data_IF_480114823182
#
_entry.id   IF_480114823182
#
_cell.length_a   1.000
_cell.length_b   1.000
_cell.length_c   1.000
_cell.angle_alpha   90.00
_cell.angle_beta   90.00
_cell.angle_gamma   90.00
#
_symmetry.space_group_name_H-M   'P 1'
#
loop_
_entity.id
_entity.type
_entity.pdbx_description
1 polymer ?
#
# COMPACT_ATOMS: atom_id res chain seq x y z
N UNK A 1 9.33 -11.02 -0.27
CA UNK A 1 8.79 -11.05 1.04
C UNK A 1 8.01 -11.78 1.18
N UNK A 2 8.48 -12.36 2.56
CA UNK A 2 6.77 -13.12 3.40
C UNK A 2 5.84 -12.68 3.76
N UNK A 3 4.76 -12.95 3.77
CA UNK A 3 3.24 -12.26 4.02
C UNK A 3 3.26 -11.24 5.51
N UNK A 4 4.00 -11.80 6.18
CA UNK A 4 4.27 -11.03 7.35
C UNK A 4 4.94 -9.62 7.24
N UNK A 5 6.39 -9.65 6.79
CA UNK A 5 7.27 -8.52 6.25
C UNK A 5 6.32 -7.67 5.65
N UNK A 6 5.31 -8.40 4.11
CA UNK A 6 3.90 -7.32 3.67
C UNK A 6 3.45 -6.57 3.80
N UNK A 7 3.10 -7.47 5.22
CA UNK A 7 1.97 -6.45 5.95
C UNK A 7 2.83 -5.02 7.29
N UNK A 8 3.73 -5.62 7.57
CA UNK A 8 4.67 -4.35 8.43
C UNK A 8 4.82 -3.23 7.50
N UNK A 9 5.71 -3.63 6.10
CA UNK A 9 5.96 -2.59 5.27
C UNK A 9 4.23 -1.57 4.94
N UNK A 10 3.29 -2.23 4.94
CA UNK A 10 2.01 -1.39 4.60
C UNK A 10 2.05 -1.08 6.04
N UNK A 11 1.88 -1.50 6.95
CA UNK A 11 1.31 -0.88 8.28
C UNK A 11 2.56 0.58 8.51
N UNK A 12 3.52 0.32 7.91
CA UNK A 12 4.89 1.45 7.97
C UNK A 12 4.23 2.89 7.19
N UNK A 13 3.89 2.55 6.11
CA UNK A 13 3.21 3.45 4.93
C UNK A 13 2.00 4.06 5.35
N UNK A 14 1.25 3.28 5.81
CA UNK A 14 0.06 3.58 6.68
C UNK A 14 -0.01 4.60 8.23
N UNK A 15 0.90 4.35 8.88
CA UNK A 15 1.72 5.40 10.16
C UNK A 15 1.79 6.53 9.26
N UNK A 16 2.56 6.77 8.69
CA UNK A 16 3.42 8.04 8.03
C UNK A 16 1.93 8.51 7.34
N UNK A 17 0.83 7.74 6.51
CA UNK A 17 0.08 8.54 6.13
C UNK A 17 -0.64 9.33 6.93
N UNK A 18 -1.04 8.34 8.13
CA UNK A 18 -1.88 8.81 9.59
C UNK A 18 -1.67 10.04 9.76
N UNK A 19 -0.06 10.19 10.49
CA UNK A 19 0.93 11.32 10.87
C UNK A 19 0.46 12.69 10.44
N UNK A 20 0.93 12.25 8.98
CA UNK A 20 0.33 14.08 8.18
C UNK A 20 -0.98 14.15 8.32
N UNK A 21 -2.11 13.55 8.45
CA UNK A 21 -3.51 13.59 7.02
C UNK A 21 -4.33 13.35 7.93
N UNK A 22 -4.47 12.33 9.21
CA UNK A 22 -5.43 11.82 9.87
C UNK A 22 -6.24 13.24 10.13
N UNK A 23 -7.75 12.94 9.82
CA UNK A 23 -9.16 12.85 10.38
C UNK A 23 -9.41 12.11 11.06
N UNK A 24 -9.90 12.42 12.05
CA UNK A 24 -9.93 11.27 13.32
C UNK A 24 -11.06 10.34 12.72
N UNK A 25 -10.85 9.43 12.27
CA UNK A 25 -12.11 8.38 12.06
C UNK A 25 -12.50 8.04 13.17
N UNK A 26 -13.74 7.82 13.54
CA UNK A 26 -13.84 6.97 14.45
C UNK A 26 -13.39 5.39 14.45
N UNK A 27 -13.70 4.91 13.30
CA UNK A 27 -13.35 3.44 12.94
C UNK A 27 -12.51 3.36 11.76
N UNK A 28 -11.27 3.47 11.56
CA UNK A 28 -10.65 3.46 10.91
C UNK A 28 -10.35 1.83 9.68
N UNK A 29 -10.85 1.61 8.67
CA UNK A 29 -10.30 0.66 7.97
C UNK A 29 -8.69 0.33 7.16
N UNK A 30 -8.45 -0.78 7.73
CA UNK A 30 -7.17 -1.00 6.51
C UNK A 30 -7.09 -2.17 5.69
N UNK A 31 -6.77 -1.55 4.70
CA UNK A 31 -6.49 -2.81 3.75
C UNK A 31 -5.15 -2.68 2.99
N UNK A 32 -5.16 -4.08 2.58
CA UNK A 32 -3.66 -4.25 1.61
C UNK A 32 -3.96 -4.69 0.85
N UNK A 33 -3.51 -4.16 -0.38
CA UNK A 33 -3.19 -4.48 -2.00
C UNK A 33 -1.95 -5.30 -1.82
N UNK A 34 -2.01 -6.49 -2.96
CA UNK A 34 -0.68 -7.06 -3.03
C UNK A 34 -0.31 -6.81 -4.69
N UNK A 35 0.91 -6.70 -4.50
CA UNK A 35 1.67 -6.53 -5.67
C UNK A 35 2.97 -8.02 -6.32
N UNK A 36 3.04 -8.25 -7.61
CA UNK A 36 3.74 -9.33 -7.61
C UNK A 36 5.39 -9.04 -7.97
N UNK A 37 5.31 -7.48 -7.93
CA UNK A 37 6.93 -7.29 -7.88
C UNK A 37 6.85 -5.65 -7.23
N UNK A 38 8.33 -5.53 -7.37
CA UNK A 38 8.38 -3.59 -7.47
C UNK A 38 7.81 -2.94 -8.59
N UNK A 39 8.06 -3.45 -9.60
CA UNK A 39 7.88 -2.94 -11.00
C UNK A 39 6.25 -2.86 -10.71
N UNK A 40 5.28 -3.60 -10.77
CA UNK A 40 3.97 -3.37 -10.50
C UNK A 40 3.35 -2.77 -9.30
N UNK A 41 4.10 -2.23 -8.28
CA UNK A 41 4.18 -1.30 -7.13
C UNK A 41 4.12 -0.16 -7.53
N UNK A 42 5.48 0.32 -8.47
CA UNK A 42 6.01 1.27 -9.14
C UNK A 42 4.62 2.06 -9.66
N UNK A 43 4.37 1.04 -11.03
CA UNK A 43 3.02 1.35 -11.90
C UNK A 43 1.83 1.61 -11.43
N UNK A 44 1.67 0.76 -10.29
CA UNK A 44 0.52 1.45 -9.66
C UNK A 44 0.49 2.85 -9.03
N UNK A 45 1.54 2.85 -7.94
CA UNK A 45 2.22 4.63 -7.78
C UNK A 45 2.14 6.02 -8.66
N UNK A 46 2.53 5.55 -9.66
CA UNK A 46 2.33 6.25 -10.73
C UNK A 46 1.02 6.66 -11.16
N UNK A 47 0.43 5.12 -11.46
CA UNK A 47 -0.81 5.56 -11.88
C UNK A 47 -2.01 5.97 -10.90
N UNK A 48 -2.11 5.93 -9.66
CA UNK A 48 -2.86 6.36 -8.62
C UNK A 48 -2.64 8.08 -7.98
N UNK A 49 -1.09 8.17 -8.05
CA UNK A 49 -1.01 9.51 -8.26
C UNK A 49 -1.02 10.29 -9.52
N UNK A 50 -1.86 9.94 -10.65
CA UNK A 50 -2.74 10.78 -11.42
C UNK A 50 -3.98 11.06 -11.10
N UNK A 51 -4.44 10.48 -10.07
CA UNK A 51 -5.98 10.84 -9.25
C UNK A 51 -5.55 11.86 -8.30
N UNK A 52 -6.60 12.64 -7.58
CA UNK A 52 -6.32 13.16 -6.42
C UNK A 52 -6.46 13.19 -5.24
N UNK A 53 -5.54 12.05 -5.42
CA UNK A 53 -5.49 11.18 -4.09
C UNK A 53 -3.80 11.65 -3.33
N UNK A 54 -3.53 11.80 -2.06
CA UNK A 54 -2.34 12.11 -1.68
C UNK A 54 -1.71 10.08 -1.30
N UNK A 55 -0.86 10.17 -1.59
CA UNK A 55 0.22 8.48 -1.80
C UNK A 55 1.26 9.31 -0.33
N UNK A 56 1.55 7.96 -0.06
CA UNK A 56 2.81 8.35 0.78
C UNK A 56 3.61 6.95 0.92
N UNK A 57 4.82 7.12 -0.13
CA UNK A 57 5.58 6.07 0.16
C UNK A 57 6.35 5.28 1.03
N UNK A 58 6.81 4.26 1.21
CA UNK A 58 7.59 3.77 2.50
C UNK A 58 9.00 3.52 1.12
N UNK A 59 9.98 3.29 1.84
CA UNK A 59 11.27 3.09 1.51
C UNK A 59 11.92 1.88 2.34
N UNK A 60 12.49 0.43 2.37
CA UNK A 60 12.77 -0.11 3.40
C UNK A 60 14.18 0.14 3.35
N UNK A 61 14.72 1.47 4.97
CA UNK A 61 16.18 1.40 5.41
C UNK A 61 17.47 0.12 5.20
N UNK A 62 16.66 -0.85 5.75
CA UNK A 62 17.22 -2.15 5.89
C UNK A 62 17.50 -3.14 4.01
N UNK A 63 17.02 -2.24 2.90
CA UNK A 63 17.17 -3.05 1.90
C UNK A 63 17.60 -1.89 0.88
N UNK A 64 18.13 -1.00 1.30
CA UNK A 64 18.95 -0.66 0.20
C UNK A 64 18.44 0.69 -0.38
N UNK A 65 17.23 0.92 0.58
CA UNK A 65 15.83 2.13 0.55
C UNK A 65 15.23 1.48 -0.82
N UNK A 66 14.90 0.45 -0.75
CA UNK A 66 13.85 -0.10 -1.85
C UNK A 66 12.75 0.07 -1.47
N UNK A 67 11.52 0.26 -2.39
CA UNK A 67 10.23 0.65 -2.71
C UNK A 67 9.86 -0.14 -2.11
N UNK A 68 9.45 -0.56 -0.78
CA UNK A 68 8.78 -1.62 -0.66
C UNK A 68 6.99 -1.41 -0.54
N UNK A 69 6.37 -0.53 0.08
CA UNK A 69 5.12 0.07 0.06
C UNK A 69 4.49 1.07 -0.43
N UNK A 70 3.21 1.48 -0.49
CA UNK A 70 3.13 2.76 0.13
C UNK A 70 1.38 2.88 0.37
N UNK A 71 1.14 4.24 1.11
CA UNK A 71 -0.24 4.48 1.32
C UNK A 71 -0.85 5.17 0.60
N UNK A 72 -2.19 5.30 0.71
CA UNK A 72 -2.90 6.71 -0.07
C UNK A 72 -3.24 6.92 1.48
N UNK A 73 -3.91 8.32 1.74
CA UNK A 73 -5.05 9.15 2.58
C UNK A 73 -6.00 8.40 2.67
N UNK A 74 -7.31 8.30 3.59
CA UNK A 74 -7.98 7.79 3.88
C UNK A 74 -9.27 8.09 2.48
N UNK A 75 -9.37 6.65 2.02
CA UNK A 75 -10.31 6.85 1.00
C UNK A 75 -11.46 6.65 1.41
N UNK A 76 -12.90 7.27 0.80
CA UNK A 76 -13.74 7.82 0.93
C UNK A 76 -14.69 6.96 -0.02
N UNK A 77 -16.22 6.84 -0.17
CA UNK A 77 -16.63 5.81 -0.99
C UNK A 77 -16.42 6.54 -2.25
N UNK A 78 -17.00 7.51 -2.53
CA UNK A 78 -16.74 7.64 -4.41
C UNK A 78 -15.51 7.49 -4.66
N UNK A 79 -14.19 7.51 -4.22
CA UNK A 79 -12.66 6.99 -4.39
C UNK A 79 -12.75 5.97 -4.32
N UNK A 80 -13.50 4.83 -3.79
CA UNK A 80 -13.03 3.49 -3.50
C UNK A 80 -12.87 2.40 -5.18
N UNK A 81 -14.11 3.11 -5.94
CA UNK A 81 -13.85 2.61 -7.27
C UNK A 81 -12.47 2.07 -7.81
N UNK A 82 -11.61 2.99 -8.10
CA UNK A 82 -10.69 3.41 -8.23
C UNK A 82 -10.02 2.29 -7.91
N UNK A 83 -9.66 1.55 -7.13
CA UNK A 83 -8.85 0.42 -6.23
C UNK A 83 -9.29 -0.89 -6.63
N UNK A 84 -10.52 -1.14 -7.34
CA UNK A 84 -11.18 -2.35 -7.74
C UNK A 84 -10.60 -3.27 -8.46
N UNK A 85 -9.48 -3.07 -9.06
CA UNK A 85 -8.95 -3.78 -10.00
C UNK A 85 -7.84 -4.02 -9.37
N UNK A 86 -7.14 -4.09 -8.38
CA UNK A 86 -5.93 -4.32 -7.75
C UNK A 86 -6.50 -5.44 -6.82
N UNK A 87 -5.86 -6.46 -6.50
CA UNK A 87 -5.68 -7.85 -5.69
C UNK A 87 -5.54 -7.10 -4.11
N UNK A 88 -6.08 -7.33 -3.42
CA UNK A 88 -5.64 -7.74 -1.99
C UNK A 88 -4.59 -8.78 -1.77
N UNK A 89 -4.22 -8.69 -0.82
CA UNK A 89 -3.04 -9.24 -0.44
C UNK A 89 -3.37 -10.48 0.11
N UNK A 90 -3.49 -11.53 -0.89
CA UNK A 90 -3.53 -13.19 -0.58
C UNK A 90 -2.15 -14.22 -0.77
N UNK A 91 -2.67 -15.56 -0.17
CA UNK A 91 -1.28 -16.12 -0.07
C UNK A 91 -0.58 -16.90 -1.47
N UNK A 92 -1.59 -16.64 -2.75
CA UNK A 92 -0.61 -16.36 -3.80
C UNK A 92 0.16 -15.94 -4.11
N UNK A 93 0.72 -14.59 -3.87
CA UNK A 93 1.65 -14.10 -3.48
C UNK A 93 2.77 -14.81 -3.18
N UNK A 94 2.91 -15.77 -2.87
CA UNK A 94 4.28 -16.38 -1.87
C UNK A 94 4.79 -17.79 -3.32
N UNK A 95 6.12 -17.08 -3.85
CA UNK A 95 6.54 -18.70 -4.40
C UNK A 95 6.57 -19.68 -3.34
N UNK A 96 6.29 -20.71 -4.01
CA UNK A 96 6.39 -21.55 -3.56
C UNK A 96 7.78 -22.48 -4.12
N UNK A 97 8.71 -22.62 -2.39
CA UNK A 97 10.20 -22.86 -2.31
C UNK A 97 9.55 -24.40 -1.61
N UNK A 98 9.12 -25.24 -2.37
CA UNK A 98 9.31 -26.74 -2.29
C UNK A 98 10.45 -27.43 -2.97
#
# INVERSE_FOLDING_TARGET
MPPSQIVVQAGHAVFESALRHSKTLQHPHFVVLGFKNEQQLEKAYQQISSFDIKLYPFYEPDRDNEFTAFATESIFENKRHLFKKYNCLNNSFVGVST
#
